data_IF_657200929042
#
_entry.id   IF_657200929042
#
_cell.length_a   1.000
_cell.length_b   1.000
_cell.length_c   1.000
_cell.angle_alpha   90.00
_cell.angle_beta   90.00
_cell.angle_gamma   90.00
#
_symmetry.space_group_name_H-M   'P 1'
#
loop_
_entity.id
_entity.type
_entity.pdbx_description
1 polymer ?
#
# COMPACT_ATOMS: atom_id res chain seq x y z
N UNK A 1 -12.82 -15.47 -10.45
CA UNK A 1 -11.98 -14.73 -10.38
C UNK A 1 -12.33 -13.60 -8.64
N UNK A 2 -11.19 -13.14 -8.35
CA UNK A 2 -11.46 -12.28 -7.03
C UNK A 2 -12.09 -11.31 -7.25
N UNK A 3 -13.62 -10.70 -6.83
CA UNK A 3 -13.92 -9.64 -7.06
C UNK A 3 -13.40 -8.65 -6.21
N UNK A 4 -12.93 -7.49 -6.11
CA UNK A 4 -12.64 -6.17 -5.66
C UNK A 4 -13.02 -5.87 -5.45
N UNK A 5 -13.68 -5.18 -4.39
CA UNK A 5 -14.54 -4.51 -3.57
C UNK A 5 -14.16 -3.02 -4.00
N UNK A 6 -14.94 -2.24 -3.62
CA UNK A 6 -14.96 -0.76 -3.95
C UNK A 6 -14.03 -0.12 -2.59
N UNK A 7 -14.12 -0.88 -1.13
CA UNK A 7 -13.60 -0.62 -0.13
C UNK A 7 -12.08 -1.22 -0.24
N UNK A 8 -12.13 -2.46 -1.10
CA UNK A 8 -10.73 -3.00 -1.12
C UNK A 8 -9.77 -1.93 -2.18
N UNK A 9 -10.51 -1.14 -3.24
CA UNK A 9 -9.72 -0.25 -4.01
C UNK A 9 -9.43 0.38 -3.10
N UNK A 10 -10.16 1.50 -2.51
CA UNK A 10 -9.56 2.55 -1.60
C UNK A 10 -8.71 2.44 0.06
N UNK A 11 -8.34 0.72 0.31
CA UNK A 11 -7.88 0.70 0.60
C UNK A 11 -6.87 0.55 0.06
N UNK A 12 -6.10 -0.17 -0.91
CA UNK A 12 -5.22 0.02 -1.79
C UNK A 12 -4.34 0.98 -2.60
N UNK A 13 -5.17 1.87 -2.84
CA UNK A 13 -4.90 3.12 -3.39
C UNK A 13 -4.43 4.04 -2.32
N UNK A 14 -4.94 4.03 -0.98
CA UNK A 14 -4.33 5.17 0.43
C UNK A 14 -2.64 4.23 0.69
N UNK A 15 -2.75 2.75 0.11
CA UNK A 15 -1.37 2.40 1.04
C UNK A 15 -0.26 2.98 -0.18
N UNK A 16 -0.54 2.94 -1.35
CA UNK A 16 0.55 3.62 -2.15
C UNK A 16 0.65 5.00 -2.19
N UNK A 17 -0.37 6.23 -2.07
CA UNK A 17 -0.10 6.79 -1.49
C UNK A 17 0.55 7.57 -0.48
N UNK A 18 0.59 6.36 0.32
CA UNK A 18 1.56 6.73 1.79
C UNK A 18 2.74 6.03 1.47
N UNK A 19 3.02 5.04 1.14
CA UNK A 19 4.06 4.29 0.60
C UNK A 19 5.19 5.85 -0.23
N UNK A 20 4.80 6.62 -1.30
CA UNK A 20 5.07 7.32 -2.23
C UNK A 20 5.23 9.01 -0.78
N UNK A 21 4.16 9.53 -0.38
CA UNK A 21 4.66 10.26 0.52
C UNK A 21 5.59 9.95 1.58
N UNK A 22 5.73 9.20 1.92
CA UNK A 22 6.65 8.85 3.18
C UNK A 22 8.16 8.63 2.71
N UNK A 23 8.36 8.51 0.98
CA UNK A 23 9.22 8.90 0.66
C UNK A 23 9.98 10.32 -0.20
N UNK A 24 8.89 11.16 0.18
CA UNK A 24 9.28 12.80 -0.15
C UNK A 24 8.89 12.42 -1.65
N UNK A 25 8.35 11.61 -2.70
CA UNK A 25 7.89 11.67 -4.18
C UNK A 25 6.68 12.49 -4.06
N UNK A 26 6.91 13.46 -5.54
CA UNK A 26 5.58 14.23 -5.60
C UNK A 26 4.83 13.24 -6.79
N UNK A 27 3.83 13.49 -7.33
CA UNK A 27 3.03 13.14 -8.13
C UNK A 27 3.92 12.90 -9.50
N UNK A 28 4.64 14.10 -10.00
CA UNK A 28 4.72 14.04 -11.17
C UNK A 28 6.05 13.50 -11.31
N UNK A 29 6.72 13.38 -10.50
CA UNK A 29 7.82 12.29 -9.86
C UNK A 29 7.64 10.97 -10.52
N UNK A 30 6.68 9.99 -10.25
CA UNK A 30 6.50 9.48 -10.28
C UNK A 30 5.68 8.74 -11.84
N UNK A 31 4.62 9.98 -12.13
CA UNK A 31 4.27 9.81 -13.54
C UNK A 31 5.43 9.91 -14.30
N UNK A 32 6.36 10.87 -14.36
CA UNK A 32 7.38 11.10 -15.25
C UNK A 32 8.01 9.37 -15.37
N UNK A 33 8.63 9.18 -14.34
CA UNK A 33 9.31 7.26 -13.85
C UNK A 33 8.25 6.04 -14.77
N UNK A 34 7.26 6.34 -14.65
CA UNK A 34 6.33 5.75 -15.39
C UNK A 34 5.94 5.92 -17.03
N UNK A 35 6.16 6.96 -17.24
CA UNK A 35 5.72 7.73 -18.30
C UNK A 35 4.01 7.48 -18.72
N UNK A 36 3.51 8.23 -17.75
CA UNK A 36 1.78 8.05 -17.60
C UNK A 36 1.71 9.87 -17.46
N UNK A 37 0.68 10.11 -18.10
CA UNK A 37 0.29 11.51 -17.27
C UNK A 37 0.01 11.84 -16.00
N UNK A 38 0.18 12.53 -14.89
CA UNK A 38 0.07 12.75 -13.83
C UNK A 38 -1.35 12.47 -13.39
N UNK A 39 -2.73 12.90 -13.89
CA UNK A 39 -4.17 12.54 -13.71
C UNK A 39 -4.21 10.73 -13.41
N UNK A 40 -3.26 10.14 -14.30
CA UNK A 40 -3.33 8.23 -14.23
C UNK A 40 -2.99 8.03 -13.05
N UNK A 41 -1.68 8.54 -12.39
CA UNK A 41 -1.35 8.57 -10.73
C UNK A 41 -2.18 8.90 -9.79
N UNK A 42 -2.94 10.24 -10.06
CA UNK A 42 -4.09 10.75 -9.46
C UNK A 42 -5.29 9.74 -9.41
N UNK A 43 -5.66 9.59 -10.33
CA UNK A 43 -6.91 8.28 -10.21
C UNK A 43 -6.42 6.77 -9.76
N UNK A 44 -5.50 6.50 -9.52
CA UNK A 44 -4.83 5.61 -8.79
C UNK A 44 -4.72 5.44 -7.39
N UNK A 45 -4.43 6.31 -6.94
CA UNK A 45 -4.10 6.82 -5.41
C UNK A 45 -5.45 7.40 -4.75
N UNK A 46 -6.50 7.39 -5.66
CA UNK A 46 -7.43 7.79 -5.30
C UNK A 46 -8.78 6.51 -5.09
N UNK A 47 -8.14 5.58 -5.93
CA UNK A 47 -8.81 4.58 -6.04
C UNK A 47 -9.99 4.69 -7.43
N UNK A 48 -10.01 5.23 -8.44
CA UNK A 48 -11.05 5.50 -9.30
C UNK A 48 -10.12 4.57 -10.66
N UNK A 49 -9.04 4.40 -10.67
CA UNK A 49 -8.46 3.44 -11.81
C UNK A 49 -7.45 2.49 -11.01
N UNK A 50 -7.84 1.23 -10.95
CA UNK A 50 -7.07 0.23 -11.01
C UNK A 50 -6.06 -0.39 -11.77
N UNK A 51 -4.93 -0.07 -11.23
CA UNK A 51 -4.00 -0.84 -12.17
C UNK A 51 -3.65 -2.06 -12.43
N UNK A 52 -2.96 -2.63 -13.46
CA UNK A 52 -2.98 -4.01 -13.61
C UNK A 52 -2.07 -4.64 -12.48
N UNK A 53 -2.10 -6.04 -12.64
CA UNK A 53 -1.24 -6.57 -11.70
C UNK A 53 0.17 -5.85 -11.50
N UNK A 54 1.16 -5.92 -13.23
CA UNK A 54 1.87 -6.14 -13.41
C UNK A 54 2.47 -4.20 -13.11
N UNK A 55 1.94 -3.35 -13.32
CA UNK A 55 1.82 -1.69 -13.06
C UNK A 55 2.23 -2.15 -11.71
N UNK A 56 1.07 -2.62 -11.01
CA UNK A 56 0.84 -2.78 -9.00
C UNK A 56 1.83 -2.93 -8.73
N UNK A 57 2.57 -4.01 -9.22
CA UNK A 57 4.16 -4.59 -8.49
C UNK A 57 5.14 -3.81 -8.83
N UNK A 58 5.11 -2.79 -9.90
CA UNK A 58 6.05 -1.99 -10.54
C UNK A 58 6.01 -0.77 -9.78
N UNK A 59 4.86 0.12 -9.42
CA UNK A 59 4.27 0.94 -8.30
C UNK A 59 4.91 0.48 -6.78
N UNK A 60 4.49 -0.53 -6.59
CA UNK A 60 4.84 -0.98 -5.02
C UNK A 60 6.70 -0.94 -4.93
N UNK A 61 7.33 -1.69 -6.24
CA UNK A 61 8.81 -1.74 -6.51
C UNK A 61 9.06 0.42 -5.98
N UNK A 62 9.02 1.16 -6.70
CA UNK A 62 9.43 2.11 -6.94
C UNK A 62 9.41 2.47 -5.28
N UNK A 63 8.03 2.30 -5.06
CA UNK A 63 7.41 3.08 -3.47
C UNK A 63 7.91 2.13 -2.57
N UNK A 64 9.29 1.21 -2.91
CA UNK A 64 9.53 0.12 -2.05
C UNK A 64 8.65 -0.27 -1.37
N UNK A 65 7.55 -0.48 -1.60
CA UNK A 65 6.56 -1.46 -0.83
C UNK A 65 6.53 -2.53 -0.87
N UNK A 66 6.36 -3.63 -0.52
CA UNK A 66 5.67 -4.86 -0.49
C UNK A 66 4.85 -5.40 -1.43
N UNK A 67 4.81 -5.76 -2.72
CA UNK A 67 3.22 -5.60 -2.71
C UNK A 67 2.30 -6.79 -2.26
N UNK A 68 2.54 -7.89 -1.67
CA UNK A 68 2.28 -8.05 -0.67
C UNK A 68 1.40 -7.35 0.15
N UNK A 69 1.96 -7.16 0.74
CA UNK A 69 1.98 -5.93 1.99
C UNK A 69 0.85 -5.30 1.63
N UNK A 70 0.58 -4.27 0.22
CA UNK A 70 -0.16 -3.51 -0.28
C UNK A 70 -1.65 -4.41 -0.29
N UNK A 71 -1.90 -5.54 -1.14
CA UNK A 71 -2.58 -6.87 -0.99
C UNK A 71 -2.85 -7.05 0.33
N UNK A 72 -2.31 -7.31 1.41
CA UNK A 72 -2.88 -7.54 2.52
C UNK A 72 -3.83 -7.43 3.35
N UNK A 73 -4.29 -6.24 3.05
CA UNK A 73 -5.30 -5.79 3.77
C UNK A 73 -6.62 -6.32 3.43
N UNK A 74 -6.38 -6.91 2.42
CA UNK A 74 -7.66 -7.71 1.26
C UNK A 74 -7.29 -9.46 1.88
N UNK A 75 -6.84 -9.65 2.36
CA UNK A 75 -7.07 -11.03 3.59
C UNK A 75 -6.61 -11.59 4.53
N UNK A 76 -6.25 -10.40 5.83
CA UNK A 76 -6.76 -9.97 7.13
C UNK A 76 -7.41 -9.72 7.54
N UNK A 77 -8.91 -10.23 7.07
CA UNK A 77 -9.87 -10.38 8.56
C UNK A 77 -10.07 -11.51 8.90
N UNK A 78 -9.32 -12.11 9.15
CA UNK A 78 -8.60 -14.05 9.74
C UNK A 78 -8.14 -13.62 10.56
N UNK A 79 -7.38 -13.01 10.57
CA UNK A 79 -5.76 -13.28 11.31
C UNK A 79 -5.27 -12.80 12.37
N UNK A 80 -5.79 -11.06 12.83
CA UNK A 80 -5.46 -10.33 13.48
C UNK A 80 -6.02 -10.88 15.27
N UNK A 81 -6.64 -11.85 15.52
CA UNK A 81 -7.52 -12.35 16.65
C UNK A 81 -6.55 -13.57 17.18
N UNK A 82 -4.95 -14.07 16.46
CA UNK A 82 -4.73 -15.34 16.98
C UNK A 82 -3.04 -15.08 16.58
N UNK A 83 -2.74 -14.08 16.89
CA UNK A 83 -0.80 -13.88 16.54
C UNK A 83 -0.14 -12.84 17.23
N UNK A 84 -0.93 -11.72 17.77
CA UNK A 84 -0.52 -10.99 18.69
C UNK A 84 -0.68 -11.01 20.25
N UNK A 85 -0.45 -12.03 20.25
CA UNK A 85 -0.77 -12.71 21.82
C UNK A 85 0.50 -13.16 22.38
N UNK A 86 1.81 -12.83 22.13
CA UNK A 86 3.22 -13.21 22.87
C UNK A 86 4.39 -11.86 22.75
N UNK A 87 5.28 -11.41 23.10
CA UNK A 87 5.91 -11.39 24.90
C UNK A 87 6.16 -9.89 24.89
N UNK A 88 6.29 -10.12 26.24
CA UNK A 88 7.03 -9.09 26.94
C UNK A 88 8.47 -8.52 26.47
N UNK A 89 9.05 -7.61 26.91
CA UNK A 89 9.91 -7.39 27.49
C UNK A 89 10.45 -5.60 28.33
N UNK A 90 10.67 -6.81 29.81
CA UNK A 90 11.12 -5.88 30.49
C UNK A 90 12.60 -5.59 30.44
N UNK A 91 12.42 -4.16 31.47
CA UNK A 91 13.95 -3.73 31.49
C UNK A 91 14.05 -2.91 32.72
N UNK A 92 14.23 -2.74 34.19
CA UNK A 92 14.80 -2.52 35.13
C UNK A 92 14.74 -0.53 35.21
N UNK A 93 14.43 -0.33 36.37
CA UNK A 93 14.46 0.42 37.48
C UNK A 93 15.19 2.08 37.31
N UNK A 94 14.53 2.78 37.79
CA UNK A 94 15.15 3.67 38.49
C UNK A 94 14.20 3.88 40.21
N UNK A 95 15.17 3.80 41.01
CA UNK A 95 15.05 4.60 42.60
C UNK A 95 13.71 5.00 43.09
#
# INVERSE_FOLDING_TARGET
>A
MPHITKHNRQTMARHLRLGRQTRGHSVERIAAAFGVPVSVIEKVETGHLLPTSVELHRMCKWYGLDAYAVFWPLRLRVIASTVFGARKQDDTLHT
#
